data_IF_655281600462
#
_entry.id   IF_655281600462
#
_cell.length_a   1.000
_cell.length_b   1.000
_cell.length_c   1.000
_cell.angle_alpha   90.00
_cell.angle_beta   90.00
_cell.angle_gamma   90.00
#
_symmetry.space_group_name_H-M   'P 1'
#
loop_
_entity.id
_entity.type
_entity.pdbx_description
1 polymer ?
#
# COMPACT_ATOMS: atom_id res chain seq x y z
N UNK A 1 18.79 -0.68 3.95
CA UNK A 1 18.66 -1.16 2.50
C UNK A 1 20.45 -2.58 2.57
N UNK A 2 21.34 -2.13 2.35
CA UNK A 2 23.18 -3.12 2.29
C UNK A 2 22.63 -3.69 3.45
N UNK A 3 22.53 -3.35 4.65
CA UNK A 3 23.17 -3.77 5.92
C UNK A 3 21.77 -4.95 6.33
N UNK A 4 20.20 -4.79 5.96
CA UNK A 4 19.22 -5.15 6.00
C UNK A 4 19.79 -6.56 5.27
N UNK A 5 19.55 -6.12 4.09
CA UNK A 5 19.98 -7.33 2.94
C UNK A 5 21.06 -8.70 3.39
N UNK A 6 21.75 -8.15 3.84
CA UNK A 6 22.50 -9.10 4.62
C UNK A 6 22.38 -9.89 5.76
N UNK A 7 21.21 -9.38 6.77
CA UNK A 7 21.11 -10.30 8.00
C UNK A 7 19.54 -10.93 7.50
N UNK A 8 18.88 -10.04 6.48
CA UNK A 8 17.32 -10.53 6.08
C UNK A 8 16.99 -11.13 4.91
N UNK A 9 17.80 -10.79 4.35
CA UNK A 9 17.93 -10.73 2.73
C UNK A 9 16.71 -9.77 1.64
N UNK A 10 16.33 -10.68 1.07
CA UNK A 10 15.06 -9.81 0.16
C UNK A 10 14.09 -8.97 1.06
N UNK A 11 14.21 -7.76 0.60
CA UNK A 11 13.21 -6.52 1.52
C UNK A 11 11.76 -6.62 0.88
N UNK A 12 10.87 -7.11 1.82
CA UNK A 12 9.67 -7.12 1.42
C UNK A 12 8.51 -5.91 1.71
N UNK A 13 7.58 -5.71 0.73
CA UNK A 13 7.23 -4.34 0.70
C UNK A 13 5.64 -4.76 0.35
N UNK A 14 4.47 -3.86 0.53
CA UNK A 14 3.31 -3.87 0.41
C UNK A 14 3.22 -2.55 0.06
N UNK A 15 2.20 -2.51 -0.91
CA UNK A 15 1.23 -1.58 -0.75
C UNK A 15 -0.65 -1.63 -1.50
N UNK A 16 -1.23 -0.82 -0.63
CA UNK A 16 -2.98 -0.73 -0.91
C UNK A 16 -3.09 0.32 -2.13
N UNK A 17 -3.42 0.01 -2.73
CA UNK A 17 -4.64 0.69 -3.89
C UNK A 17 -6.05 0.88 -3.13
N UNK A 18 -6.64 1.98 -3.44
CA UNK A 18 -7.72 2.44 -2.57
C UNK A 18 -8.22 3.10 -3.76
N UNK A 19 -9.69 2.55 -4.41
CA UNK A 19 -10.41 2.81 -5.44
C UNK A 19 -11.45 3.75 -4.42
N UNK A 20 -11.79 5.49 -5.15
CA UNK A 20 -12.95 5.82 -4.79
C UNK A 20 -13.68 6.20 -6.24
N UNK A 21 -14.89 6.54 -5.80
CA UNK A 21 -15.64 7.22 -7.24
C UNK A 21 -15.85 8.70 -7.04
N UNK A 22 -16.17 9.46 -8.01
CA UNK A 22 -16.40 11.30 -8.39
C UNK A 22 -16.64 11.21 -9.02
N UNK A 23 -18.39 11.30 -9.29
CA UNK A 23 -19.09 11.95 -10.80
C UNK A 23 -18.78 10.82 -11.56
N UNK A 24 -18.87 9.33 -11.51
CA UNK A 24 -18.60 8.78 -12.32
C UNK A 24 -17.12 8.12 -12.90
N UNK A 25 -16.58 8.55 -12.15
CA UNK A 25 -14.69 8.58 -12.82
C UNK A 25 -14.02 8.05 -11.28
N UNK A 26 -13.23 6.79 -11.92
CA UNK A 26 -12.32 5.99 -10.23
C UNK A 26 -11.32 7.24 -10.45
N UNK A 27 -11.10 7.17 -8.70
CA UNK A 27 -10.00 7.83 -8.23
C UNK A 27 -9.24 6.94 -7.32
N UNK A 28 -8.11 7.15 -7.48
CA UNK A 28 -6.46 6.91 -6.20
C UNK A 28 -6.17 7.29 -5.20
N UNK A 29 -7.13 6.88 -3.92
CA UNK A 29 -6.12 7.68 -3.24
C UNK A 29 -4.72 7.56 -3.12
N UNK A 30 -4.15 8.80 -2.38
CA UNK A 30 -2.53 8.99 -2.66
C UNK A 30 -2.30 9.62 -1.26
N UNK A 31 -1.44 9.38 -0.60
CA UNK A 31 -0.45 10.24 0.80
C UNK A 31 0.41 11.05 0.00
N UNK A 32 0.25 12.60 -0.42
CA UNK A 32 0.50 13.33 -0.23
C UNK A 32 2.00 13.97 0.79
N UNK A 33 3.20 14.05 0.38
CA UNK A 33 3.87 14.44 1.28
C UNK A 33 4.54 15.83 0.59
N UNK A 34 4.09 16.74 0.63
CA UNK A 34 5.01 17.68 0.60
C UNK A 34 4.02 18.19 -1.06
N UNK A 35 4.81 19.04 -1.92
CA UNK A 35 4.20 19.62 -3.11
C UNK A 35 4.13 18.77 -4.42
N UNK A 36 5.39 17.46 -4.22
CA UNK A 36 5.44 16.97 -5.56
C UNK A 36 5.62 15.42 -5.44
N UNK A 37 5.61 14.98 -4.15
CA UNK A 37 5.53 13.55 -3.69
C UNK A 37 4.32 13.04 -3.40
N UNK A 38 4.25 11.79 -3.92
CA UNK A 38 3.12 10.86 -3.79
C UNK A 38 3.41 9.72 -3.86
N UNK A 39 2.79 8.84 -2.90
CA UNK A 39 3.07 7.44 -1.96
C UNK A 39 1.48 6.70 -2.16
N UNK A 40 1.62 5.66 -2.57
CA UNK A 40 0.34 4.62 -1.93
C UNK A 40 0.68 3.77 -0.09
N UNK A 41 -0.87 3.97 0.15
CA UNK A 41 -0.46 3.72 1.44
C UNK A 41 0.23 2.05 1.85
N UNK A 42 0.99 1.96 2.42
CA UNK A 42 1.50 1.04 2.94
C UNK A 42 3.15 1.26 3.69
N UNK A 43 4.02 -0.22 2.87
CA UNK A 43 5.13 -0.07 3.51
C UNK A 43 5.86 -1.39 3.54
N UNK A 44 6.42 -1.46 4.80
CA UNK A 44 7.59 -2.92 5.01
C UNK A 44 6.91 -3.75 5.92
N UNK A 45 7.21 -5.01 5.11
CA UNK A 45 6.63 -6.33 6.38
C UNK A 45 7.64 -6.86 6.76
N UNK A 46 7.71 -7.61 8.41
CA UNK A 46 8.59 -8.21 8.58
C UNK A 46 9.15 -9.33 8.03
N UNK A 47 9.97 -10.13 8.43
CA UNK A 47 10.78 -11.70 7.71
C UNK A 47 9.42 -12.65 8.09
N UNK A 48 8.77 -12.76 8.81
CA UNK A 48 7.57 -13.83 8.59
C UNK A 48 6.61 -13.47 8.82
N UNK A 49 6.28 -11.98 8.50
CA UNK A 49 4.77 -11.36 8.53
C UNK A 49 3.98 -11.72 7.35
N UNK A 50 2.94 -12.01 6.85
CA UNK A 50 2.05 -12.42 5.66
C UNK A 50 1.61 -10.90 5.46
N UNK A 51 1.26 -11.17 4.22
CA UNK A 51 1.47 -10.23 3.11
C UNK A 51 0.09 -9.51 3.66
N UNK A 52 -0.80 -10.16 3.29
CA UNK A 52 -2.22 -9.56 3.91
C UNK A 52 -2.58 -8.73 5.01
N UNK A 53 -1.95 -9.50 6.34
CA UNK A 53 -2.20 -9.19 7.40
C UNK A 53 -1.02 -7.87 7.82
N UNK A 54 0.00 -8.11 7.11
CA UNK A 54 0.61 -7.05 7.48
C UNK A 54 0.41 -5.39 6.85
N UNK A 55 -0.24 -5.44 5.67
CA UNK A 55 -1.13 -4.76 5.18
C UNK A 55 -1.84 -3.79 5.98
N UNK A 56 -2.51 -4.51 6.39
CA UNK A 56 -4.11 -4.32 7.26
C UNK A 56 -3.40 -3.60 8.50
N UNK A 57 -2.05 -4.00 9.48
CA UNK A 57 -1.42 -3.31 10.25
C UNK A 57 -1.42 -2.21 9.44
N UNK A 58 -0.08 -2.35 8.51
CA UNK A 58 0.23 -0.66 7.72
C UNK A 58 -0.84 0.26 7.71
N UNK A 59 -2.28 -0.02 7.18
CA UNK A 59 -3.03 0.81 6.46
C UNK A 59 -3.86 1.04 7.67
N UNK A 60 -3.85 0.46 8.95
CA UNK A 60 -4.52 0.72 10.06
C UNK A 60 -3.46 2.21 10.92
N UNK A 61 -2.63 1.64 10.85
CA UNK A 61 -1.36 2.69 10.95
C UNK A 61 -1.40 3.95 10.60
N UNK A 62 -1.65 3.89 8.99
CA UNK A 62 -1.42 4.85 8.55
C UNK A 62 -3.02 6.10 7.93
N UNK A 63 -3.89 4.95 8.16
CA UNK A 63 -5.14 5.51 7.80
C UNK A 63 -6.25 4.95 8.82
N UNK A 64 -5.76 4.56 9.82
CA UNK A 64 -7.00 4.11 11.31
C UNK A 64 -7.30 5.23 11.89
N UNK A 65 -8.20 5.15 12.24
CA UNK A 65 -9.01 6.18 13.17
C UNK A 65 -8.63 5.83 14.96
N UNK A 66 -8.15 7.23 15.59
CA UNK A 66 -7.73 7.15 17.12
C UNK A 66 -8.71 6.86 18.03
N UNK A 67 -9.72 6.45 17.18
CA UNK A 67 -11.62 6.54 18.08
C UNK A 67 -10.99 4.79 18.25
N UNK A 68 -9.87 4.25 18.87
CA UNK A 68 -10.37 2.57 18.66
C UNK A 68 -10.87 1.95 18.47
N UNK A 69 -11.78 2.62 17.53
CA UNK A 69 -12.54 1.16 16.35
C UNK A 69 -11.63 0.71 15.22
N UNK A 70 -12.03 -1.15 15.36
CA UNK A 70 -11.02 -1.72 14.80
C UNK A 70 -11.75 -1.19 12.98
N UNK A 71 -11.07 -0.58 12.29
CA UNK A 71 -11.55 -0.78 10.58
C UNK A 71 -11.11 -2.09 10.22
N UNK A 72 -12.03 -2.48 9.37
CA UNK A 72 -11.99 -4.01 9.03
C UNK A 72 -11.41 -3.01 7.57
N UNK A 73 -10.49 -4.31 6.80
CA UNK A 73 -10.07 -3.71 5.70
C UNK A 73 -10.07 -5.16 4.84
N UNK A 74 -10.97 -4.80 3.53
CA UNK A 74 -10.85 -6.11 2.66
C UNK A 74 -9.95 -5.80 1.74
N UNK A 75 -9.08 -6.77 1.90
CA UNK A 75 -7.87 -6.80 0.90
C UNK A 75 -8.65 -7.69 0.03
N UNK A 76 -8.59 -7.53 -1.65
CA UNK A 76 -9.34 -8.35 -2.51
C UNK A 76 -8.20 -9.00 -3.50
N UNK A 77 -7.43 -8.62 -4.23
CA UNK A 77 -6.84 -9.04 -5.44
C UNK A 77 -5.23 -8.32 -5.44
N UNK A 78 -4.22 -9.33 -5.95
CA UNK A 78 -2.95 -8.55 -5.69
C UNK A 78 -3.08 -7.75 -7.87
N UNK A 79 -2.84 -6.69 -7.76
CA UNK A 79 -2.85 -5.87 -8.84
C UNK A 79 -1.63 -6.43 -9.76
N UNK A 80 -0.63 -6.45 -8.56
CA UNK A 80 0.88 -5.99 -9.23
C UNK A 80 1.77 -6.45 -8.74
N UNK A 81 3.02 -6.63 -9.20
CA UNK A 81 4.91 -7.01 -8.41
C UNK A 81 5.41 -6.20 -9.43
N UNK A 82 5.98 -6.02 -8.73
CA UNK A 82 7.10 -4.90 -8.66
C UNK A 82 8.57 -5.05 -8.43
N UNK A 83 9.85 -5.60 -8.71
CA UNK A 83 11.28 -5.73 -8.43
C UNK A 83 12.40 -4.75 -8.48
N UNK A 84 12.80 -4.63 -7.69
CA UNK A 84 14.19 -3.91 -7.26
C UNK A 84 15.16 -4.55 -7.33
N UNK A 85 16.18 -4.92 -8.32
CA UNK A 85 17.58 -6.09 -9.30
C UNK A 85 18.44 -5.32 -7.98
N UNK A 86 18.47 -4.06 -8.11
CA UNK A 86 19.86 -3.26 -7.39
C UNK A 86 19.61 -2.49 -6.34
N UNK A 87 20.73 -2.07 -5.77
CA UNK A 87 20.39 -1.08 -4.61
C UNK A 87 20.41 0.64 -5.28
N UNK A 88 19.75 0.53 -6.10
CA UNK A 88 19.42 1.66 -7.11
C UNK A 88 18.17 2.38 -7.16
N UNK A 89 17.79 3.23 -7.77
CA UNK A 89 16.31 3.49 -8.10
C UNK A 89 14.86 2.49 -8.50
N UNK A 90 15.82 2.40 -10.12
CA UNK A 90 14.63 1.59 -10.55
C UNK A 90 14.04 0.25 -10.39
N UNK A 91 13.05 0.21 -10.92
CA UNK A 91 11.87 -0.91 -10.45
C UNK A 91 11.29 -1.32 -11.87
N UNK A 92 10.88 -2.75 -11.75
CA UNK A 92 10.87 -3.34 -12.84
C UNK A 92 9.37 -4.18 -12.68
N UNK A 93 8.47 -4.48 -13.26
CA UNK A 93 7.36 -5.28 -12.77
C UNK A 93 7.54 -6.54 -13.66
N UNK A 94 8.87 -6.72 -13.53
CA UNK A 94 8.84 -8.21 -14.16
C UNK A 94 10.64 -8.54 -13.34
N UNK A 95 10.94 -9.40 -13.38
CA UNK A 95 12.47 -9.80 -12.66
C UNK A 95 13.31 -9.68 -13.91
N UNK A 96 13.95 -8.77 -13.84
CA UNK A 96 15.12 -8.83 -15.29
C UNK A 96 15.75 -9.86 -15.46
N UNK A 97 16.31 -9.91 -16.80
CA UNK A 97 17.22 -11.42 -16.99
C UNK A 97 18.69 -11.76 -16.05
N UNK A 98 19.07 -12.88 -15.59
CA UNK A 98 20.30 -13.21 -15.16
C UNK A 98 20.21 -12.49 -13.42
N UNK A 99 19.03 -12.00 -13.36
CA UNK A 99 19.17 -11.81 -11.93
C UNK A 99 18.30 -12.65 -10.98
N UNK A 100 19.27 -13.37 -9.77
CA UNK A 100 18.59 -14.39 -9.58
C UNK A 100 18.55 -14.34 -7.70
N UNK A 101 18.90 -12.98 -7.41
CA UNK A 101 18.06 -12.25 -5.93
C UNK A 101 18.35 -10.76 -6.23
N UNK A 102 16.53 -10.45 -6.24
CA UNK A 102 16.23 -8.90 -6.00
C UNK A 102 15.96 -8.50 -5.17
N UNK A 103 16.34 -7.25 -4.51
CA UNK A 103 16.75 -6.71 -3.71
C UNK A 103 15.31 -6.14 -2.61
N UNK A 104 14.13 -5.72 -3.59
CA UNK A 104 13.39 -5.16 -2.98
C UNK A 104 12.08 -6.57 -3.88
N UNK A 105 10.88 -6.87 -3.20
CA UNK A 105 9.58 -7.32 -4.07
C UNK A 105 8.63 -6.54 -3.13
N UNK A 106 8.09 -5.49 -3.99
CA UNK A 106 7.21 -4.88 -3.99
C UNK A 106 5.68 -5.11 -4.21
N UNK A 107 4.55 -5.48 -3.60
CA UNK A 107 3.13 -6.19 -3.86
C UNK A 107 2.56 -4.96 -3.93
N UNK A 108 1.66 -4.25 -4.60
CA UNK A 108 0.01 -3.88 -4.85
C UNK A 108 -0.96 -4.66 -4.52
N UNK A 109 -1.77 -4.63 -3.64
CA UNK A 109 -3.23 -4.94 -3.85
C UNK A 109 -4.20 -3.78 -3.98
N UNK A 110 -5.46 -4.54 -4.16
CA UNK A 110 -6.46 -3.83 -4.30
C UNK A 110 -7.23 -4.36 -3.02
N UNK A 111 -7.44 -2.77 -2.20
CA UNK A 111 -8.58 -2.91 -1.12
C UNK A 111 -9.59 -2.39 -1.25
N UNK A 112 -10.68 -2.88 -1.03
CA UNK A 112 -11.97 -2.48 -0.47
C UNK A 112 -12.61 -1.66 0.32
N UNK A 113 -12.49 -0.71 -0.20
CA UNK A 113 -13.48 0.70 1.00
C UNK A 113 -15.04 0.20 0.99
N UNK A 114 -15.35 0.07 2.77
CA UNK A 114 -16.40 0.06 3.19
C UNK A 114 -17.45 1.62 2.82
N UNK A 115 -18.52 1.30 2.50
CA UNK A 115 -19.76 2.43 2.18
C UNK A 115 -19.26 3.58 2.62
N UNK A 116 -19.04 3.54 4.13
CA UNK A 116 -19.30 4.85 4.79
C UNK A 116 -17.67 5.07 5.30
N UNK A 117 -17.04 6.11 5.44
CA UNK A 117 -15.57 5.85 6.20
C UNK A 117 -15.19 7.11 6.25
N UNK A 118 -14.66 7.20 7.63
CA UNK A 118 -13.85 8.44 7.77
C UNK A 118 -12.62 7.78 8.11
N UNK A 119 -11.25 8.18 7.29
CA UNK A 119 -10.14 7.99 7.64
C UNK A 119 -8.99 9.50 7.65
N UNK A 120 -8.54 9.07 8.82
CA UNK A 120 -7.67 10.14 9.61
C UNK A 120 -6.43 10.31 9.25
N UNK A 121 -6.07 11.73 8.30
CA UNK A 121 -4.78 11.81 7.77
C UNK A 121 -3.70 11.81 8.87
N UNK A 122 -2.20 11.52 8.90
CA UNK A 122 -1.74 11.91 9.60
C UNK A 122 -1.21 13.73 10.12
N UNK A 123 -2.08 14.58 9.23
CA UNK A 123 -2.19 15.82 9.63
C UNK A 123 -3.40 16.80 10.39
N UNK A 124 -4.22 15.65 11.26
CA UNK A 124 -5.62 15.29 12.03
C UNK A 124 -6.69 16.00 10.38
N UNK A 125 -6.54 15.99 9.62
CA UNK A 125 -7.55 16.36 8.77
C UNK A 125 -8.15 15.09 8.41
N UNK A 126 -9.71 15.40 8.46
CA UNK A 126 -10.58 13.95 7.86
C UNK A 126 -10.65 13.96 6.88
N UNK A 127 -10.41 12.78 6.22
CA UNK A 127 -10.89 12.48 5.06
C UNK A 127 -12.35 11.97 4.91
N UNK A 128 -13.37 12.29 4.47
CA UNK A 128 -14.77 11.50 4.21
C UNK A 128 -14.93 11.32 3.11
N UNK A 129 -15.23 9.85 3.29
CA UNK A 129 -15.35 9.29 1.81
C UNK A 129 -16.85 8.98 1.57
N UNK A 130 -17.82 8.70 0.51
CA UNK A 130 -19.11 8.99 0.39
C UNK A 130 -19.26 7.48 -0.60
N UNK A 131 -19.53 6.19 -0.39
CA UNK A 131 -18.73 5.38 -1.78
C UNK A 131 -20.31 5.01 -2.82
N UNK A 132 -21.49 6.23 -2.99
CA UNK A 132 -22.50 6.53 -3.41
C UNK A 132 -22.45 5.89 -5.09
N UNK A 133 -21.51 4.69 -5.48
CA UNK A 133 -21.76 4.37 -6.66
C UNK A 133 -21.42 2.68 -6.83
N UNK A 134 -21.70 1.39 -6.27
CA UNK A 134 -21.36 0.62 -6.75
C UNK A 134 -20.99 0.23 -7.78
N UNK A 135 -19.29 -0.65 -7.89
CA UNK A 135 -19.00 -0.47 -9.54
C UNK A 135 -19.92 -1.54 -9.86
N UNK A 136 -20.83 -0.95 -10.89
CA UNK A 136 -21.77 -1.75 -11.66
C UNK A 136 -20.86 -2.53 -13.11
#
# INVERSE_FOLDING_TARGET
>A
MREEFDKIGMRRSVEAVLLVHEHGLPHVLLLQLGTTFFKLPGGELDTEEDEVEGLKRLLTETLGRQDGVKQEWVIEDIIGNWWRPNFEPPQYPYIPSHITKPKEHKKLFLVQLGEKGKCVNTHDTYCFYHSDCCIA
#
